data_IF_991657858943
#
_entry.id   IF_991657858943
#
_cell.length_a   1.000
_cell.length_b   1.000
_cell.length_c   1.000
_cell.angle_alpha   90.00
_cell.angle_beta   90.00
_cell.angle_gamma   90.00
#
_symmetry.space_group_name_H-M   'P 1'
#
loop_
_entity.id
_entity.type
_entity.pdbx_description
1 polymer ?
#
# COMPACT_ATOMS: atom_id res chain seq x y z
N UNK A 1 11.00 -5.79 17.49
CA UNK A 1 10.67 -6.63 17.45
C UNK A 1 8.66 -6.17 16.73
N UNK A 2 7.85 -6.26 15.39
CA UNK A 2 7.28 -6.64 15.19
C UNK A 2 5.73 -7.46 15.69
N UNK A 3 4.95 -6.84 16.07
CA UNK A 3 3.48 -7.59 16.35
C UNK A 3 2.63 -7.04 15.60
N UNK A 4 1.20 -7.71 15.97
CA UNK A 4 0.04 -7.45 15.20
C UNK A 4 -0.50 -5.79 15.72
N UNK A 5 0.11 -5.89 16.85
CA UNK A 5 -0.48 -4.61 18.04
C UNK A 5 0.44 -3.70 17.51
N UNK A 6 1.36 -3.83 16.78
CA UNK A 6 2.34 -2.40 16.83
C UNK A 6 2.47 -2.27 15.37
N UNK A 7 1.56 -3.08 14.14
CA UNK A 7 1.26 -2.68 12.79
C UNK A 7 -0.03 -1.97 13.13
N UNK A 8 -1.53 -2.37 14.20
CA UNK A 8 -2.49 -1.65 13.84
C UNK A 8 -1.84 -0.37 14.19
N UNK A 9 -1.71 0.27 15.28
CA UNK A 9 -1.65 1.40 15.69
C UNK A 9 -0.39 2.05 14.99
N UNK A 10 0.47 2.17 14.18
CA UNK A 10 0.96 2.60 13.12
C UNK A 10 0.37 2.51 11.82
N UNK A 11 -0.87 1.54 11.54
CA UNK A 11 -1.59 1.86 10.31
C UNK A 11 -3.37 2.95 10.83
N UNK A 12 -2.96 2.76 12.39
CA UNK A 12 -3.39 3.61 12.41
C UNK A 12 -2.92 5.60 12.33
N UNK A 13 -1.75 5.45 12.92
CA UNK A 13 -1.35 6.39 12.40
C UNK A 13 -1.16 6.62 11.32
N UNK A 14 -1.22 5.99 10.31
CA UNK A 14 -0.77 6.52 9.11
C UNK A 14 -2.31 6.98 8.68
N UNK A 15 -3.22 6.20 8.90
CA UNK A 15 -4.62 6.79 8.72
C UNK A 15 -4.89 8.34 9.59
N UNK A 16 -4.84 8.96 10.35
CA UNK A 16 -4.28 9.79 10.98
C UNK A 16 -3.99 11.29 10.12
N UNK A 17 -2.81 10.85 9.67
CA UNK A 17 -1.98 11.56 9.25
C UNK A 17 -2.52 11.98 7.52
N UNK A 18 -3.39 11.05 7.08
CA UNK A 18 -4.12 10.94 5.61
C UNK A 18 -5.18 11.03 5.40
N UNK A 19 -5.65 12.38 4.47
CA UNK A 19 -6.95 12.53 4.67
C UNK A 19 -7.80 11.15 4.27
N UNK A 20 -7.39 10.98 2.57
CA UNK A 20 -7.49 10.40 1.70
C UNK A 20 -8.08 8.70 2.33
N UNK A 21 -7.23 8.40 3.49
CA UNK A 21 -7.35 6.96 3.99
C UNK A 21 -9.13 7.35 5.08
N UNK A 22 -8.85 8.67 5.66
CA UNK A 22 -10.10 8.86 6.67
C UNK A 22 -11.29 8.96 5.67
N UNK A 23 -11.55 9.73 4.57
CA UNK A 23 -12.87 9.99 3.94
C UNK A 23 -12.69 9.90 2.59
N UNK A 24 -11.63 9.61 2.04
CA UNK A 24 -11.16 9.59 0.43
C UNK A 24 -12.23 8.26 -0.44
N UNK A 25 -12.78 8.53 -1.20
CA UNK A 25 -13.56 7.47 -1.98
C UNK A 25 -12.57 6.20 -2.58
N UNK A 26 -13.64 5.26 -2.62
CA UNK A 26 -12.78 3.80 -3.11
C UNK A 26 -12.74 3.92 -4.19
N UNK A 27 -11.67 3.58 -5.03
CA UNK A 27 -11.58 2.70 -6.32
C UNK A 27 -11.51 1.76 -6.50
N UNK A 28 -11.67 0.51 -6.84
CA UNK A 28 -10.94 -0.74 -7.26
C UNK A 28 -9.81 -0.62 -8.35
N UNK A 29 -8.93 -1.35 -8.09
CA UNK A 29 -7.98 -1.30 -9.32
C UNK A 29 -7.74 -2.50 -10.21
N UNK A 30 -7.42 -2.62 -11.28
CA UNK A 30 -7.12 -3.48 -12.05
C UNK A 30 -5.32 -3.48 -11.83
N UNK A 31 -5.67 -5.39 -11.02
CA UNK A 31 -4.91 -5.63 -10.56
C UNK A 31 -4.31 -7.51 -11.16
N UNK A 32 -2.47 -7.50 -11.11
CA UNK A 32 -2.63 -9.37 -11.35
C UNK A 32 -3.83 -10.32 -10.40
N UNK A 33 -3.64 -11.82 -10.99
CA UNK A 33 -4.51 -12.66 -10.09
C UNK A 33 -3.57 -12.70 -8.79
N UNK A 34 -4.79 -12.97 -7.98
CA UNK A 34 -4.55 -12.82 -6.23
C UNK A 34 -3.92 -11.92 -5.55
N UNK A 35 -3.58 -10.39 -6.49
CA UNK A 35 -3.53 -9.24 -6.17
C UNK A 35 -5.07 -8.65 -5.65
N UNK A 36 -5.27 -7.70 -4.31
CA UNK A 36 -6.20 -6.97 -4.86
C UNK A 36 -5.77 -5.57 -4.11
N UNK A 37 -5.97 -4.71 -5.16
CA UNK A 37 -5.69 -3.76 -5.17
C UNK A 37 -6.70 -2.36 -4.93
N UNK A 38 -6.86 -1.04 -4.66
CA UNK A 38 -7.60 -0.34 -4.67
C UNK A 38 -6.75 0.92 -4.36
N UNK A 39 -7.33 2.45 -4.97
CA UNK A 39 -7.20 4.09 -4.65
C UNK A 39 -8.70 4.43 -3.35
N UNK A 40 -7.69 5.00 -2.42
CA UNK A 40 -8.75 5.49 -1.53
C UNK A 40 -8.13 7.11 -2.09
N UNK A 41 -9.39 7.59 -2.04
CA UNK A 41 -9.44 9.11 -2.53
C UNK A 41 -8.50 9.37 -4.07
N UNK A 42 -7.50 10.44 -4.07
CA UNK A 42 -6.37 10.53 -5.28
C UNK A 42 -5.22 10.23 -4.98
N UNK A 43 -4.95 10.31 -3.87
CA UNK A 43 -3.06 9.96 -3.46
C UNK A 43 -2.82 8.41 -2.84
N UNK A 44 -3.63 7.77 -2.53
CA UNK A 44 -3.58 6.27 -2.10
C UNK A 44 -3.59 5.21 -2.03
N UNK A 45 -2.55 4.33 -2.88
CA UNK A 45 -2.78 3.34 -3.56
C UNK A 45 -2.84 1.63 -2.23
N UNK A 46 -3.73 1.31 -2.38
CA UNK A 46 -3.66 -0.02 -1.48
C UNK A 46 -3.50 -1.60 -2.26
N UNK A 47 -2.30 -2.32 -1.89
CA UNK A 47 -2.04 -3.29 -2.30
C UNK A 47 -1.87 -4.42 -1.40
N UNK A 48 -2.64 -5.52 -1.88
CA UNK A 48 -2.72 -6.66 -0.87
C UNK A 48 -2.41 -7.83 -1.83
N UNK A 49 -0.95 -8.70 -1.36
CA UNK A 49 -1.36 -10.14 -2.12
C UNK A 49 -1.90 -11.03 -1.17
N UNK A 50 -2.94 -11.40 -1.90
CA UNK A 50 -3.65 -12.86 -1.45
C UNK A 50 -3.06 -13.99 -1.40
N UNK A 51 -2.06 -14.19 -2.30
CA UNK A 51 -1.78 -15.80 -2.55
C UNK A 51 -0.09 -16.01 -2.32
N UNK A 52 0.25 -17.34 -2.21
CA UNK A 52 1.97 -17.81 -1.89
C UNK A 52 2.37 -17.14 -2.90
N UNK A 53 2.47 -16.67 -4.18
CA UNK A 53 3.08 -16.89 -5.09
C UNK A 53 3.76 -15.10 -5.10
N UNK A 54 5.10 -15.13 -5.55
CA UNK A 54 5.49 -13.59 -6.01
C UNK A 54 4.66 -12.61 -6.79
N UNK A 55 4.23 -11.99 -6.92
CA UNK A 55 3.61 -11.03 -7.90
C UNK A 55 4.18 -9.60 -8.08
N UNK A 56 4.09 -8.74 -9.37
CA UNK A 56 4.59 -7.78 -9.74
C UNK A 56 3.37 -6.67 -10.26
N UNK A 57 2.83 -5.90 -9.42
CA UNK A 57 2.02 -4.57 -9.64
C UNK A 57 2.65 -3.85 -10.31
N UNK A 58 2.39 -3.59 -11.79
CA UNK A 58 3.39 -2.21 -12.47
C UNK A 58 2.16 -1.07 -12.53
N UNK A 59 2.63 0.17 -12.89
CA UNK A 59 1.61 1.31 -13.13
C UNK A 59 1.35 1.97 -12.09
N UNK A 60 2.49 2.07 -11.17
CA UNK A 60 2.37 2.56 -9.83
C UNK A 60 3.66 2.96 -9.54
N UNK A 61 3.58 4.48 -8.82
CA UNK A 61 4.32 5.36 -8.35
C UNK A 61 4.21 5.86 -7.14
N UNK A 62 4.91 6.31 -6.25
CA UNK A 62 4.74 6.99 -5.03
C UNK A 62 6.00 6.54 -4.39
N UNK A 63 5.57 6.57 -2.44
CA UNK A 63 6.39 6.48 -1.29
C UNK A 63 5.76 5.19 -0.70
N UNK A 64 6.25 3.97 -0.12
CA UNK A 64 5.71 3.09 0.73
C UNK A 64 5.47 3.68 2.15
N UNK A 65 4.04 4.53 2.40
CA UNK A 65 3.71 4.92 3.80
C UNK A 65 3.74 3.56 4.64
N UNK A 66 3.52 2.16 4.58
CA UNK A 66 3.19 1.31 5.11
C UNK A 66 3.57 -0.08 4.48
N UNK A 67 4.19 -0.73 4.96
CA UNK A 67 4.39 -2.54 4.42
C UNK A 67 4.09 -3.41 6.19
N UNK A 68 3.73 -4.51 5.27
CA UNK A 68 3.21 -5.76 6.35
C UNK A 68 4.96 -5.78 6.76
N UNK A 69 6.25 -5.93 5.84
CA UNK A 69 7.08 -5.80 5.84
C UNK A 69 8.07 -4.76 6.22
N UNK A 70 7.93 -4.48 7.74
CA UNK A 70 8.30 -3.01 7.93
C UNK A 70 9.90 -2.33 7.40
N UNK A 71 10.31 -3.22 6.78
CA UNK A 71 12.07 -2.69 6.21
C UNK A 71 11.42 -2.11 4.65
N UNK A 72 10.36 -2.04 3.97
CA UNK A 72 9.98 -1.20 3.11
C UNK A 72 9.20 0.27 3.54
N UNK A 73 9.32 0.77 4.73
CA UNK A 73 8.31 1.62 4.41
C UNK A 73 9.75 2.75 4.15
N UNK A 74 9.31 3.77 3.50
CA UNK A 74 9.65 4.84 2.79
C UNK A 74 10.35 4.32 0.97
N UNK A 75 10.22 3.43 1.25
CA UNK A 75 10.85 2.66 0.54
C UNK A 75 10.00 3.48 -1.19
N UNK A 76 11.38 3.88 -2.08
CA UNK A 76 10.61 4.83 -3.36
C UNK A 76 9.68 3.45 -4.38
N UNK A 77 8.52 3.43 -5.08
CA UNK A 77 7.97 3.18 -5.85
C UNK A 77 7.87 3.69 -7.28
N UNK A 78 8.98 3.19 -7.67
CA UNK A 78 8.98 3.77 -9.70
C UNK A 78 8.72 2.68 -10.64
N UNK A 79 7.11 2.66 -10.97
CA UNK A 79 6.60 2.28 -12.22
C UNK A 79 6.18 0.90 -11.70
N UNK A 80 6.95 0.28 -10.75
CA UNK A 80 6.49 -1.37 -10.20
C UNK A 80 6.73 -1.99 -8.98
N UNK A 81 5.56 -2.33 -8.58
CA UNK A 81 5.59 -2.65 -7.04
C UNK A 81 5.52 -4.10 -7.01
N UNK A 82 6.43 -4.77 -6.55
CA UNK A 82 6.98 -6.41 -6.34
C UNK A 82 6.10 -6.29 -4.76
N UNK A 83 5.70 -7.37 -4.61
CA UNK A 83 4.95 -8.30 -3.48
C UNK A 83 4.76 -9.19 -3.69
N UNK A 84 6.09 -9.68 -2.36
CA UNK A 84 5.87 -11.29 -1.98
C UNK A 84 4.28 -11.60 -1.42
N UNK A 85 5.09 -12.93 -1.26
CA UNK A 85 3.78 -13.69 -0.74
C UNK A 85 2.89 -13.29 0.77
N UNK A 86 1.82 -13.33 0.04
CA UNK A 86 1.17 -12.57 1.19
C UNK A 86 1.45 -11.04 2.27
N UNK A 87 2.00 -10.02 1.22
CA UNK A 87 2.40 -8.99 1.82
C UNK A 87 1.44 -7.91 1.30
N UNK A 88 1.46 -7.07 2.50
CA UNK A 88 0.21 -5.87 2.15
C UNK A 88 1.29 -4.82 2.44
N UNK A 89 0.53 -3.65 1.01
CA UNK A 89 1.77 -2.39 0.93
C UNK A 89 0.29 -1.23 0.77
N UNK A 90 0.70 -0.49 1.89
CA UNK A 90 -0.04 0.99 1.39
C UNK A 90 1.04 1.81 0.59
N UNK A 91 0.82 2.82 -0.53
CA UNK A 91 1.94 3.50 -1.38
C UNK A 91 1.05 4.80 -1.12
N UNK A 92 1.74 6.49 -1.13
CA UNK A 92 1.21 7.64 -1.18
C UNK A 92 1.90 7.92 -2.49
N UNK A 93 0.88 8.03 -2.99
CA UNK A 93 1.51 9.20 -4.63
C UNK A 93 2.30 10.41 -4.49
N UNK A 94 3.34 10.43 -5.34
CA UNK A 94 4.99 11.53 -4.93
C UNK A 94 3.81 12.57 -5.19
N UNK A 95 3.36 13.02 -6.15
CA UNK A 95 2.73 14.09 -7.28
C UNK A 95 1.71 14.59 -6.64
N UNK A 96 1.92 15.44 -5.20
CA UNK A 96 1.06 16.87 -5.17
C UNK A 96 1.78 18.07 -5.06
N UNK A 97 2.20 18.56 -5.94
CA UNK A 97 2.42 19.98 -6.10
C UNK A 97 1.82 21.26 -6.94
#
# INVERSE_FOLDING_TARGET
MSSLLHLTRDLISVRRRTPDLQTGDYTGLSAPAGVWAWRRGRTVTVALNLSDAHTVFDGLEGTVAIATDRIRDGETVSDRLELRPWEGVVVVDSQHD
#
